data_IF_795891132226
#
_entry.id   IF_795891132226
#
_cell.length_a   1.000
_cell.length_b   1.000
_cell.length_c   1.000
_cell.angle_alpha   90.00
_cell.angle_beta   90.00
_cell.angle_gamma   90.00
#
_symmetry.space_group_name_H-M   'P 1'
#
loop_
_entity.id
_entity.type
_entity.pdbx_description
1 polymer ?
#
# COMPACT_ATOMS: atom_id res chain seq x y z
N UNK A 1 8.88 38.29 30.11
CA UNK A 1 8.08 38.13 31.55
C UNK A 1 8.76 36.46 31.28
N UNK A 2 9.64 35.58 32.09
CA UNK A 2 9.98 35.70 33.63
C UNK A 2 8.43 34.85 33.82
N UNK A 3 8.54 33.70 34.95
CA UNK A 3 9.49 32.73 34.79
C UNK A 3 8.85 31.47 35.39
N UNK A 4 10.00 30.53 35.22
CA UNK A 4 11.06 29.97 36.74
C UNK A 4 10.00 29.84 37.49
N UNK A 5 9.95 28.80 38.50
CA UNK A 5 10.25 28.27 39.81
C UNK A 5 10.35 27.17 39.83
N UNK A 6 11.41 26.55 40.71
CA UNK A 6 11.40 25.17 40.98
C UNK A 6 12.14 24.84 42.73
N UNK A 7 12.46 23.81 42.75
CA UNK A 7 13.22 23.26 44.23
C UNK A 7 12.47 21.58 43.81
N UNK A 8 12.89 20.96 44.74
CA UNK A 8 14.41 20.65 45.25
C UNK A 8 14.41 19.73 46.60
N UNK A 9 15.61 19.06 46.87
CA UNK A 9 15.37 18.05 48.02
C UNK A 9 16.97 17.56 48.21
N UNK A 10 18.12 17.77 48.69
CA UNK A 10 19.41 17.49 48.89
C UNK A 10 19.23 16.98 50.10
N UNK A 11 20.23 16.20 51.26
CA UNK A 11 21.29 15.70 50.79
C UNK A 11 21.56 14.24 51.34
N UNK A 12 23.30 13.64 51.41
CA UNK A 12 24.04 14.69 51.64
C UNK A 12 25.56 13.48 51.26
N UNK A 13 26.45 14.17 51.35
CA UNK A 13 28.08 13.95 51.18
C UNK A 13 28.49 13.10 52.47
N UNK A 14 29.94 12.33 51.98
CA UNK A 14 30.65 12.43 52.68
C UNK A 14 32.20 11.70 52.08
N UNK A 15 33.77 11.97 53.08
CA UNK A 15 34.28 11.47 52.11
C UNK A 15 35.89 11.82 53.16
N UNK A 16 36.91 11.04 52.72
CA UNK A 16 38.19 10.69 53.78
C UNK A 16 38.92 9.20 53.17
N UNK A 17 40.07 9.42 52.77
CA UNK A 17 41.23 9.83 52.84
C UNK A 17 42.48 9.27 54.19
N UNK A 18 43.10 8.71 53.13
CA UNK A 18 44.09 8.05 53.95
C UNK A 18 44.87 7.65 55.32
N UNK A 19 45.57 6.73 55.53
CA UNK A 19 47.03 6.59 56.20
C UNK A 19 48.31 5.57 55.54
N UNK A 20 48.67 5.73 56.22
CA UNK A 20 50.20 5.01 55.88
C UNK A 20 50.83 3.57 57.53
N UNK A 21 51.22 2.76 57.14
CA UNK A 21 52.00 2.36 58.18
C UNK A 21 53.06 0.98 58.14
N UNK A 22 53.98 0.77 58.68
CA UNK A 22 55.58 0.38 58.53
C UNK A 22 56.10 -0.75 59.16
N UNK A 23 56.51 -1.84 58.63
CA UNK A 23 57.70 -2.69 59.88
C UNK A 23 57.48 -3.65 60.71
N UNK A 24 58.81 -4.71 60.59
CA UNK A 24 58.93 -5.79 62.13
C UNK A 24 58.48 -6.97 61.33
N UNK A 25 59.65 -7.88 61.04
CA UNK A 25 60.98 -8.44 61.72
C UNK A 25 60.38 -9.44 62.54
N UNK A 26 60.93 -10.88 63.01
CA UNK A 26 62.20 -11.65 62.56
C UNK A 26 62.25 -12.92 62.62
N UNK A 27 63.14 -13.56 61.97
CA UNK A 27 64.19 -14.68 62.08
C UNK A 27 62.54 -16.10 62.75
N UNK A 28 63.54 -17.49 62.05
CA UNK A 28 65.18 -18.27 61.89
C UNK A 28 65.10 -19.46 60.72
N UNK A 29 66.38 -19.75 60.70
CA UNK A 29 66.71 -20.65 60.12
C UNK A 29 66.07 -22.07 59.88
N UNK A 30 66.06 -23.26 58.77
CA UNK A 30 66.99 -23.02 57.65
C UNK A 30 66.53 -24.41 56.68
N UNK A 31 67.30 -24.83 55.97
CA UNK A 31 69.08 -25.08 55.49
C UNK A 31 68.88 -25.42 53.87
N UNK A 32 69.99 -26.07 53.77
CA UNK A 32 70.41 -26.07 51.87
C UNK A 32 69.76 -27.06 50.95
N UNK A 33 69.66 -26.52 49.72
CA UNK A 33 69.69 -27.73 48.67
C UNK A 33 70.15 -26.77 47.54
N UNK A 34 71.28 -27.41 46.48
CA UNK A 34 71.61 -27.01 45.36
C UNK A 34 70.78 -26.97 44.33
N UNK A 35 70.63 -25.77 43.78
CA UNK A 35 69.44 -25.87 42.51
C UNK A 35 70.42 -26.70 40.73
N UNK A 36 69.82 -27.10 40.36
CA UNK A 36 69.67 -27.76 39.04
C UNK A 36 70.08 -26.47 38.44
N UNK A 37 71.10 -26.84 37.13
CA UNK A 37 70.98 -25.23 35.79
C UNK A 37 69.93 -25.59 34.99
N UNK A 38 69.55 -24.35 34.47
CA UNK A 38 68.15 -24.02 34.12
C UNK A 38 68.32 -24.73 32.53
N UNK A 39 67.35 -25.59 32.52
CA UNK A 39 67.06 -26.57 31.24
C UNK A 39 67.10 -25.66 29.96
N UNK A 40 67.39 -25.02 28.84
CA UNK A 40 67.38 -24.78 27.80
C UNK A 40 66.13 -24.55 27.41
N UNK A 41 65.44 -23.70 27.59
CA UNK A 41 63.65 -23.24 26.57
C UNK A 41 63.67 -23.19 25.08
N UNK A 42 63.53 -24.19 24.52
CA UNK A 42 63.39 -24.63 22.98
C UNK A 42 62.84 -23.36 22.44
N UNK A 43 63.50 -22.76 21.45
CA UNK A 43 63.06 -21.51 21.06
C UNK A 43 61.17 -21.51 19.90
N UNK A 44 60.18 -21.04 20.37
CA UNK A 44 59.01 -21.22 20.32
C UNK A 44 59.16 -20.81 18.47
N UNK A 45 59.29 -21.02 17.43
CA UNK A 45 58.71 -21.01 16.45
C UNK A 45 56.94 -20.21 16.20
N UNK A 46 57.30 -19.25 15.43
CA UNK A 46 55.99 -18.99 15.59
C UNK A 46 55.59 -18.40 14.38
N UNK A 47 54.49 -18.54 13.95
CA UNK A 47 54.05 -18.42 12.54
C UNK A 47 53.11 -17.36 12.34
N UNK A 48 53.40 -17.00 11.30
CA UNK A 48 52.84 -15.48 10.78
C UNK A 48 51.81 -15.87 9.56
N UNK A 49 50.84 -15.23 9.18
CA UNK A 49 49.76 -15.51 8.79
C UNK A 49 50.43 -14.76 7.13
N UNK A 50 49.57 -15.71 6.22
CA UNK A 50 50.42 -15.80 4.39
C UNK A 50 49.30 -15.40 4.07
N UNK A 51 49.53 -14.64 2.86
CA UNK A 51 48.20 -14.14 1.90
C UNK A 51 47.39 -15.61 0.56
N UNK A 52 48.99 -16.37 0.36
CA UNK A 52 48.41 -17.88 0.06
C UNK A 52 47.90 -18.51 0.17
N UNK A 53 47.18 -18.32 1.87
CA UNK A 53 46.06 -19.12 2.56
C UNK A 53 44.62 -18.64 1.82
N UNK A 54 44.61 -17.23 1.54
CA UNK A 54 43.35 -17.43 1.56
C UNK A 54 42.50 -17.64 0.05
N UNK A 55 43.24 -18.31 -0.56
CA UNK A 55 43.59 -18.84 -2.14
C UNK A 55 43.23 -20.79 -1.97
N UNK A 56 43.91 -21.14 -0.62
CA UNK A 56 43.40 -22.43 -0.23
C UNK A 56 42.38 -22.05 0.53
N UNK A 57 42.15 -21.50 1.66
CA UNK A 57 40.64 -21.41 2.18
C UNK A 57 39.72 -20.60 2.19
N UNK A 58 38.70 -20.39 1.39
CA UNK A 58 38.29 -19.08 0.76
C UNK A 58 37.58 -18.31 1.67
N UNK A 59 37.36 -18.67 2.91
CA UNK A 59 36.56 -18.56 4.38
C UNK A 59 37.54 -17.38 5.27
N UNK A 60 38.86 -18.26 4.83
CA UNK A 60 39.78 -17.13 6.07
C UNK A 60 39.96 -16.29 5.27
N UNK A 61 40.23 -15.26 6.03
CA UNK A 61 41.58 -13.45 5.69
C UNK A 61 42.50 -13.01 7.30
N UNK A 62 42.81 -12.31 6.60
CA UNK A 62 44.10 -11.75 7.65
C UNK A 62 42.93 -10.91 8.63
N UNK A 63 43.87 -11.46 9.97
CA UNK A 63 42.94 -10.40 11.05
C UNK A 63 43.64 -9.16 11.51
N UNK A 64 42.54 -8.14 11.71
CA UNK A 64 42.81 -7.06 11.97
C UNK A 64 43.50 -6.54 13.49
N UNK A 65 43.73 -7.46 14.03
CA UNK A 65 44.46 -7.85 15.42
C UNK A 65 45.78 -8.33 15.31
N UNK A 66 46.02 -9.25 15.04
CA UNK A 66 47.51 -9.47 15.16
C UNK A 66 48.22 -10.19 14.02
N UNK A 67 49.05 -10.21 13.60
CA UNK A 67 50.00 -11.08 12.13
C UNK A 67 49.84 -12.46 12.61
N UNK A 68 50.05 -13.05 13.97
CA UNK A 68 49.67 -14.61 14.42
C UNK A 68 48.31 -15.01 14.75
N UNK A 69 47.12 -13.94 14.00
CA UNK A 69 45.83 -14.31 14.30
C UNK A 69 45.25 -14.65 12.96
N UNK A 70 44.09 -15.34 12.78
CA UNK A 70 43.32 -15.46 11.30
C UNK A 70 41.75 -15.21 11.77
N UNK A 71 41.42 -14.35 10.47
CA UNK A 71 39.41 -14.30 10.69
C UNK A 71 38.79 -15.53 9.72
N UNK A 72 37.76 -15.94 10.74
CA UNK A 72 37.10 -16.96 9.41
C UNK A 72 35.67 -16.34 9.51
N UNK A 73 35.74 -16.01 8.18
CA UNK A 73 34.27 -15.23 7.64
C UNK A 73 33.00 -15.78 7.91
N UNK A 74 33.06 -17.27 8.19
CA UNK A 74 31.76 -18.13 8.76
C UNK A 74 31.55 -18.49 10.04
N UNK A 75 32.93 -18.32 10.84
CA UNK A 75 32.19 -17.71 12.36
C UNK A 75 32.60 -16.42 13.14
N UNK A 76 32.73 -15.63 12.08
CA UNK A 76 32.88 -14.03 12.27
C UNK A 76 33.87 -14.01 13.67
N UNK A 77 35.00 -14.59 14.01
CA UNK A 77 35.96 -14.82 15.50
C UNK A 77 37.50 -15.02 14.48
N UNK A 78 38.25 -14.92 15.42
CA UNK A 78 39.63 -14.45 15.39
C UNK A 78 40.23 -15.65 16.01
N UNK A 79 41.10 -16.28 15.41
CA UNK A 79 41.92 -17.56 16.09
C UNK A 79 43.33 -17.60 15.67
N UNK A 80 44.03 -18.12 16.58
CA UNK A 80 45.49 -18.32 16.66
C UNK A 80 45.60 -19.32 15.18
N UNK A 81 46.78 -18.74 14.94
CA UNK A 81 47.94 -19.52 13.65
C UNK A 81 49.39 -19.81 14.48
N UNK A 82 49.41 -19.01 15.38
CA UNK A 82 50.92 -19.14 16.13
C UNK A 82 51.76 -20.35 15.99
N UNK A 83 51.11 -21.63 15.95
CA UNK A 83 51.55 -22.98 16.56
C UNK A 83 51.89 -23.82 15.44
N UNK A 84 50.67 -24.03 14.91
CA UNK A 84 50.41 -24.87 13.47
C UNK A 84 50.25 -24.42 12.24
N UNK A 85 50.18 -23.09 11.96
CA UNK A 85 49.60 -22.18 10.62
C UNK A 85 48.55 -23.02 9.94
N UNK A 86 48.82 -24.05 8.57
CA UNK A 86 47.79 -23.99 8.06
C UNK A 86 46.87 -24.73 8.75
N UNK A 87 47.84 -26.00 9.49
CA UNK A 87 47.06 -26.85 10.27
C UNK A 87 45.86 -26.60 11.48
N UNK A 88 46.25 -25.40 11.73
CA UNK A 88 45.19 -24.72 12.98
C UNK A 88 44.20 -24.33 12.28
N UNK A 89 44.18 -24.01 10.99
CA UNK A 89 43.55 -23.65 9.97
C UNK A 89 42.05 -24.92 9.58
N UNK A 90 43.07 -26.01 8.75
CA UNK A 90 42.56 -26.97 9.04
C UNK A 90 41.84 -27.82 9.96
N UNK A 91 42.08 -28.05 10.84
CA UNK A 91 41.16 -27.95 12.40
C UNK A 91 40.25 -27.46 12.49
N UNK A 92 40.13 -25.52 12.60
CA UNK A 92 38.72 -25.08 12.42
C UNK A 92 37.96 -25.12 11.48
N UNK A 93 37.82 -25.69 10.24
CA UNK A 93 36.86 -26.16 9.44
C UNK A 93 36.73 -27.19 9.94
N UNK A 94 37.15 -28.62 9.79
CA UNK A 94 37.13 -29.96 10.58
C UNK A 94 36.41 -29.50 11.94
N UNK A 95 36.50 -28.52 12.25
CA UNK A 95 35.66 -28.37 13.69
C UNK A 95 34.12 -28.12 13.78
N UNK A 96 33.33 -28.93 14.90
CA UNK A 96 31.95 -28.74 15.04
C UNK A 96 31.20 -27.09 15.22
N UNK A 97 31.99 -26.67 15.25
CA UNK A 97 31.18 -25.11 15.24
C UNK A 97 31.69 -24.67 13.86
N UNK A 98 32.31 -24.59 13.21
CA UNK A 98 32.51 -24.39 11.76
C UNK A 98 31.66 -25.19 10.93
N UNK A 99 31.38 -26.34 10.70
CA UNK A 99 30.33 -27.03 10.38
C UNK A 99 29.17 -26.96 10.66
N UNK A 100 28.52 -26.66 11.57
CA UNK A 100 27.54 -26.06 12.35
C UNK A 100 27.05 -24.48 11.97
N UNK A 101 27.82 -23.90 11.26
CA UNK A 101 27.81 -22.77 11.11
C UNK A 101 27.57 -22.48 9.49
N UNK A 102 28.36 -23.43 9.00
CA UNK A 102 28.63 -23.13 7.60
C UNK A 102 27.16 -24.22 6.88
N UNK A 103 26.52 -25.73 7.62
CA UNK A 103 25.34 -25.62 7.17
C UNK A 103 24.23 -24.86 7.58
N UNK A 104 24.27 -23.47 8.54
CA UNK A 104 23.11 -23.21 8.83
C UNK A 104 23.35 -21.56 7.72
N UNK A 105 24.29 -21.18 7.23
CA UNK A 105 24.55 -20.37 6.38
C UNK A 105 23.62 -21.35 5.03
N UNK A 106 23.81 -22.02 4.69
CA UNK A 106 23.21 -22.95 3.46
C UNK A 106 21.80 -23.24 3.44
N UNK A 107 20.87 -22.75 4.46
CA UNK A 107 19.90 -22.95 5.47
C UNK A 107 19.15 -21.47 5.07
N UNK A 108 19.83 -19.96 5.44
CA UNK A 108 19.37 -19.03 5.10
C UNK A 108 19.43 -18.59 3.69
N UNK A 109 18.05 -18.63 3.22
CA UNK A 109 18.01 -18.19 1.63
C UNK A 109 18.10 -16.91 1.88
N UNK A 110 18.94 -16.45 0.34
CA UNK A 110 19.08 -14.90 0.48
C UNK A 110 18.13 -13.51 0.70
N UNK A 111 18.02 -13.15 1.23
CA UNK A 111 16.97 -12.08 1.42
C UNK A 111 16.68 -11.28 0.06
N UNK A 112 17.48 -11.30 -1.04
CA UNK A 112 17.60 -10.58 -2.08
C UNK A 112 16.60 -11.55 -3.16
N UNK A 113 15.66 -12.72 -2.80
CA UNK A 113 14.95 -13.30 -3.31
C UNK A 113 13.42 -12.86 -2.63
N UNK A 114 13.61 -12.02 -1.97
CA UNK A 114 12.10 -10.90 -1.54
C UNK A 114 12.36 -9.29 -1.77
N UNK A 115 13.72 -8.98 -2.31
CA UNK A 115 13.97 -7.81 -3.06
C UNK A 115 12.84 -7.70 -3.98
N UNK A 116 11.95 -6.71 -4.33
CA UNK A 116 11.07 -6.56 -5.16
C UNK A 116 11.36 -6.53 -6.80
N UNK A 117 11.67 -6.84 -7.60
CA UNK A 117 11.83 -7.02 -9.11
C UNK A 117 11.24 -5.34 -9.25
N UNK A 118 12.35 -4.85 -10.30
CA UNK A 118 11.90 -3.77 -10.89
C UNK A 118 10.87 -3.38 -11.75
N UNK A 119 10.27 -2.68 -12.35
CA UNK A 119 9.16 -2.70 -13.29
C UNK A 119 9.98 -3.26 -14.37
N UNK A 120 10.81 -3.22 -14.92
CA UNK A 120 11.19 -4.13 -16.19
C UNK A 120 10.80 -5.47 -15.99
N UNK A 121 10.72 -6.27 -15.02
CA UNK A 121 10.57 -7.65 -15.16
C UNK A 121 9.32 -8.06 -16.10
N UNK A 122 8.86 -9.51 -16.26
CA UNK A 122 8.37 -9.59 -17.27
C UNK A 122 6.88 -9.62 -16.05
N UNK A 123 6.83 -10.26 -14.96
CA UNK A 123 5.63 -9.90 -13.81
C UNK A 123 5.09 -8.74 -13.84
N UNK A 124 5.85 -7.59 -13.73
CA UNK A 124 5.43 -6.18 -13.98
C UNK A 124 4.23 -5.95 -15.30
N UNK A 125 5.00 -6.54 -16.20
CA UNK A 125 4.55 -6.08 -17.62
C UNK A 125 3.00 -7.12 -18.11
N UNK A 126 2.75 -8.00 -17.73
CA UNK A 126 1.72 -9.08 -17.48
C UNK A 126 0.82 -8.70 -16.61
N UNK A 127 1.52 -8.14 -15.14
CA UNK A 127 -0.04 -7.11 -14.76
C UNK A 127 -0.03 -6.21 -15.21
N UNK A 128 0.77 -5.29 -16.02
CA UNK A 128 0.15 -4.13 -17.00
C UNK A 128 -0.53 -4.14 -17.66
N UNK A 129 -0.64 -5.51 -18.72
CA UNK A 129 -1.53 -5.66 -19.45
C UNK A 129 -3.12 -6.64 -19.55
N UNK A 130 -2.69 -7.26 -18.09
CA UNK A 130 -3.92 -7.67 -17.25
C UNK A 130 -4.91 -6.27 -16.97
N UNK A 131 -4.05 -5.13 -16.26
CA UNK A 131 -4.46 -4.27 -15.90
C UNK A 131 -5.08 -3.29 -17.36
N UNK A 132 -4.44 -3.50 -17.69
CA UNK A 132 -5.25 -2.84 -19.43
C UNK A 132 -5.75 -3.04 -19.86
N UNK A 133 -5.93 -4.50 -20.05
CA UNK A 133 -7.32 -5.02 -20.74
C UNK A 133 -8.72 -4.71 -19.90
N UNK A 134 -8.29 -5.35 -18.22
CA UNK A 134 -9.76 -4.60 -17.25
C UNK A 134 -9.73 -3.40 -17.46
N UNK A 135 -9.02 -2.40 -17.77
CA UNK A 135 -9.36 -0.84 -17.88
C UNK A 135 -10.23 -0.56 -19.60
N UNK A 136 -9.56 -1.48 -20.48
CA UNK A 136 -10.33 -0.99 -21.52
C UNK A 136 -11.60 -1.87 -21.94
N UNK A 137 -12.09 -3.39 -21.05
CA UNK A 137 -13.41 -3.45 -20.99
C UNK A 137 -14.22 -2.99 -20.01
N UNK A 138 -13.37 -2.20 -19.04
CA UNK A 138 -14.74 -1.13 -18.52
C UNK A 138 -15.01 0.20 -19.79
N UNK A 139 -13.66 0.58 -19.62
CA UNK A 139 -14.06 1.87 -20.80
C UNK A 139 -15.07 1.33 -22.13
N UNK A 140 -14.82 0.54 -22.41
CA UNK A 140 -16.12 0.21 -23.49
C UNK A 140 -16.72 -0.99 -23.05
N UNK A 141 -17.20 -0.50 -22.56
CA UNK A 141 -18.41 -1.69 -21.45
C UNK A 141 -18.68 -3.13 -21.92
N UNK A 142 -17.53 -3.62 -22.27
CA UNK A 142 -17.49 -5.15 -22.45
C UNK A 142 -17.83 -6.16 -20.88
N UNK A 143 -18.69 -7.12 -21.03
CA UNK A 143 -18.57 -7.71 -19.86
C UNK A 143 -17.40 -8.29 -19.45
N UNK A 144 -16.95 -8.55 -18.19
CA UNK A 144 -15.95 -9.42 -17.44
C UNK A 144 -16.44 -10.99 -18.04
N UNK A 145 -17.36 -11.62 -18.59
CA UNK A 145 -17.36 -13.00 -18.88
C UNK A 145 -16.48 -12.92 -20.50
N UNK A 146 -16.32 -11.69 -21.11
CA UNK A 146 -15.55 -11.45 -22.37
C UNK A 146 -14.27 -11.53 -22.12
N UNK A 147 -13.65 -11.05 -20.63
CA UNK A 147 -12.55 -11.11 -20.50
C UNK A 147 -11.94 -11.87 -20.61
N UNK A 148 -12.26 -13.32 -19.89
CA UNK A 148 -12.41 -14.66 -19.64
C UNK A 148 -12.10 -15.41 -20.47
N UNK A 149 -12.82 -14.79 -21.55
CA UNK A 149 -12.61 -15.59 -23.60
C UNK A 149 -11.45 -14.84 -24.13
N UNK A 150 -11.34 -13.48 -23.61
CA UNK A 150 -10.26 -12.86 -24.40
C UNK A 150 -8.78 -13.20 -23.91
N UNK A 151 -8.79 -13.20 -22.60
CA UNK A 151 -7.12 -13.99 -21.91
C UNK A 151 -7.01 -15.33 -22.37
N UNK A 152 -8.09 -16.61 -22.76
CA UNK A 152 -7.91 -17.24 -23.22
C UNK A 152 -7.73 -17.54 -25.09
N UNK A 153 -7.97 -17.00 -25.60
CA UNK A 153 -7.98 -16.33 -26.75
C UNK A 153 -6.90 -15.72 -27.46
N UNK A 154 -6.70 -14.60 -26.77
CA UNK A 154 -4.68 -13.81 -26.28
C UNK A 154 -3.52 -14.74 -26.39
N UNK A 155 -3.70 -16.17 -25.97
CA UNK A 155 -2.53 -17.19 -26.00
C UNK A 155 -2.47 -18.05 -27.12
N UNK A 156 -3.62 -18.04 -27.95
CA UNK A 156 -3.82 -19.01 -28.94
C UNK A 156 -3.36 -18.02 -30.25
N UNK A 157 -3.68 -16.53 -30.27
CA UNK A 157 -3.02 -15.83 -31.44
C UNK A 157 -2.02 -14.78 -31.50
N UNK A 158 -1.62 -15.67 -30.03
CA UNK A 158 0.22 -14.28 -29.52
C UNK A 158 1.01 -15.68 -29.05
N UNK A 159 1.23 -16.91 -29.19
CA UNK A 159 2.14 -17.94 -28.66
C UNK A 159 3.20 -17.48 -28.44
N UNK A 160 4.09 -16.78 -29.33
CA UNK A 160 5.15 -16.02 -28.93
C UNK A 160 5.41 -15.22 -27.79
N UNK A 161 4.09 -14.31 -27.81
CA UNK A 161 4.02 -13.43 -26.85
C UNK A 161 4.36 -14.24 -25.21
N UNK A 162 5.77 -14.25 -24.48
CA UNK A 162 5.69 -14.58 -23.15
C UNK A 162 4.46 -13.86 -22.21
N UNK A 163 4.43 -12.97 -22.59
CA UNK A 163 3.59 -11.50 -21.81
C UNK A 163 1.93 -12.41 -21.92
N UNK A 164 1.28 -12.53 -23.20
CA UNK A 164 -0.16 -13.07 -23.45
C UNK A 164 -0.01 -14.54 -23.32
N UNK A 165 0.99 -15.21 -23.03
CA UNK A 165 0.62 -16.88 -22.49
C UNK A 165 0.95 -16.94 -21.05
N UNK A 166 0.93 -15.70 -20.29
CA UNK A 166 1.31 -15.94 -18.85
C UNK A 166 0.17 -15.09 -18.35
N UNK A 167 -0.44 -14.04 -18.61
CA UNK A 167 -1.61 -13.40 -18.77
C UNK A 167 -2.67 -14.29 -18.11
N UNK A 168 -3.73 -13.87 -17.50
CA UNK A 168 -5.16 -14.40 -16.79
C UNK A 168 -5.66 -13.52 -15.97
N UNK A 169 -7.23 -13.11 -16.26
CA UNK A 169 -7.68 -12.15 -15.56
C UNK A 169 -9.16 -12.64 -15.87
N UNK A 170 -9.85 -13.50 -15.59
CA UNK A 170 -11.14 -14.63 -15.32
C UNK A 170 -12.16 -13.21 -14.55
N UNK A 171 -13.68 -13.32 -14.29
CA UNK A 171 -14.40 -12.87 -13.77
C UNK A 171 -14.33 -12.03 -12.50
N UNK A 172 -13.72 -12.76 -11.47
CA UNK A 172 -13.43 -12.16 -10.01
C UNK A 172 -11.72 -11.12 -10.09
N UNK A 173 -10.94 -11.86 -10.58
CA UNK A 173 -9.97 -10.70 -10.73
C UNK A 173 -10.05 -9.83 -11.38
N UNK A 174 -10.71 -9.73 -12.59
CA UNK A 174 -11.33 -8.69 -13.14
C UNK A 174 -11.95 -7.34 -12.34
N UNK A 175 -13.01 -8.25 -12.06
CA UNK A 175 -13.79 -7.20 -10.72
C UNK A 175 -13.06 -6.70 -9.66
N UNK A 176 -11.97 -7.46 -8.84
CA UNK A 176 -11.24 -6.88 -8.16
C UNK A 176 -10.18 -6.22 -8.43
N UNK A 177 -9.17 -6.42 -9.78
CA UNK A 177 -8.84 -5.03 -10.20
C UNK A 177 -9.69 -3.54 -10.65
N UNK A 178 -11.22 -3.56 -10.81
CA UNK A 178 -11.27 -2.11 -11.12
C UNK A 178 -11.85 -1.67 -9.40
N UNK A 179 -12.52 -3.23 -8.58
CA UNK A 179 -12.84 -2.32 -7.46
C UNK A 179 -11.74 -1.87 -6.41
N UNK A 180 -10.23 -2.66 -6.93
CA UNK A 180 -9.51 -2.20 -5.71
C UNK A 180 -8.50 -1.91 -6.45
N UNK A 181 -8.02 -1.57 -7.84
CA UNK A 181 -6.99 -0.88 -8.48
C UNK A 181 -7.69 0.17 -8.89
N UNK A 182 -8.08 0.70 -10.19
CA UNK A 182 -8.63 1.23 -10.96
C UNK A 182 -9.52 2.18 -10.59
N UNK A 183 -10.72 1.64 -9.66
CA UNK A 183 -11.44 2.87 -8.78
C UNK A 183 -10.63 3.84 -7.83
N UNK A 184 -10.39 3.43 -6.58
CA UNK A 184 -9.23 4.35 -5.95
C UNK A 184 -8.35 4.93 -6.34
N UNK A 185 -7.97 4.41 -7.66
CA UNK A 185 -6.77 5.58 -8.53
C UNK A 185 -7.48 6.52 -9.20
N UNK A 186 -8.51 6.00 -9.71
CA UNK A 186 -9.26 7.56 -10.59
C UNK A 186 -10.04 8.36 -9.38
N UNK A 187 -10.49 7.52 -8.67
CA UNK A 187 -10.64 9.06 -7.50
C UNK A 187 -9.71 9.43 -7.00
N UNK A 188 -8.48 9.22 -6.36
CA UNK A 188 -7.24 9.76 -5.52
C UNK A 188 -6.46 10.76 -7.40
N UNK A 189 -6.96 10.48 -8.35
CA UNK A 189 -6.42 11.62 -9.41
C UNK A 189 -7.45 12.66 -9.10
N UNK A 190 -9.00 12.16 -8.63
CA UNK A 190 -9.82 13.53 -9.05
C UNK A 190 -9.62 14.45 -8.09
N UNK A 191 -9.36 14.00 -6.85
CA UNK A 191 -8.92 14.65 -5.48
C UNK A 191 -7.63 15.25 -5.79
N UNK A 192 -6.28 15.10 -6.24
CA UNK A 192 -5.09 15.47 -6.52
C UNK A 192 -5.49 16.38 -7.54
N UNK A 193 -5.99 16.45 -8.07
CA UNK A 193 -6.55 17.88 -9.51
C UNK A 193 -7.77 18.95 -9.06
N UNK A 194 -8.35 18.46 -7.86
CA UNK A 194 -9.83 18.86 -7.09
C UNK A 194 -8.50 19.82 -6.57
N UNK A 195 -7.52 19.57 -5.39
CA UNK A 195 -7.07 19.98 -3.91
C UNK A 195 -7.98 21.10 -3.48
N UNK A 196 -7.88 21.84 -2.95
CA UNK A 196 -9.31 22.98 -1.87
C UNK A 196 -9.66 23.81 -2.97
N UNK A 197 -10.28 23.05 -4.03
CA UNK A 197 -10.82 23.43 -5.18
C UNK A 197 -12.23 23.73 -4.68
N UNK A 198 -12.92 24.14 -5.61
CA UNK A 198 -14.40 24.42 -5.76
C UNK A 198 -15.09 23.39 -6.59
N UNK A 199 -16.18 22.34 -5.92
CA UNK A 199 -17.15 21.12 -6.95
C UNK A 199 -18.63 21.76 -7.15
N UNK A 200 -18.90 20.63 -7.58
CA UNK A 200 -20.15 20.15 -7.74
C UNK A 200 -20.86 18.69 -7.65
N UNK A 201 -21.86 18.77 -6.59
CA UNK A 201 -22.25 17.51 -6.41
C UNK A 201 -23.27 17.13 -7.16
N UNK A 202 -23.30 15.38 -7.61
CA UNK A 202 -24.86 15.18 -8.82
C UNK A 202 -25.16 13.80 -7.87
N UNK A 203 -26.36 14.14 -7.67
CA UNK A 203 -27.27 12.94 -7.58
C UNK A 203 -28.43 12.16 -8.35
N UNK A 204 -28.36 11.20 -8.64
CA UNK A 204 -29.73 10.42 -8.99
C UNK A 204 -30.01 9.05 -8.79
N UNK A 205 -31.40 8.68 -9.16
CA UNK A 205 -31.74 7.48 -8.39
C UNK A 205 -32.01 6.57 -8.95
N UNK A 206 -31.95 4.96 -9.29
CA UNK A 206 -32.41 4.28 -10.23
C UNK A 206 -32.64 3.10 -9.67
N UNK A 207 -33.72 2.83 -9.54
CA UNK A 207 -34.66 1.76 -9.12
C UNK A 207 -34.61 0.57 -9.86
N UNK A 208 -34.86 -1.12 -9.65
CA UNK A 208 -34.20 -2.16 -10.09
C UNK A 208 -35.01 -3.33 -9.51
N UNK A 209 -36.60 -3.05 -9.80
CA UNK A 209 -37.09 -3.87 -8.80
C UNK A 209 -36.83 -3.82 -7.49
N UNK A 210 -36.64 -4.13 -6.54
CA UNK A 210 -36.26 -3.69 -5.22
C UNK A 210 -34.91 -3.33 -4.95
N UNK A 211 -34.30 -3.11 -5.73
CA UNK A 211 -32.67 -2.43 -5.46
C UNK A 211 -32.75 -1.04 -5.92
N UNK A 212 -31.94 -0.01 -5.25
CA UNK A 212 -32.36 1.26 -4.98
C UNK A 212 -30.95 2.12 -5.37
N UNK A 213 -30.37 2.18 -6.84
CA UNK A 213 -29.06 2.39 -6.66
C UNK A 213 -29.40 3.71 -7.24
N UNK A 214 -28.44 4.81 -6.07
CA UNK A 214 -27.85 5.74 -5.77
C UNK A 214 -26.62 6.40 -5.92
N UNK A 215 -26.78 6.56 -7.34
CA UNK A 215 -25.30 7.60 -8.36
C UNK A 215 -24.32 8.96 -7.29
N UNK A 216 -23.54 8.85 -6.39
CA UNK A 216 -23.62 10.16 -6.34
C UNK A 216 -22.18 10.63 -7.05
N UNK A 217 -22.18 11.46 -7.85
CA UNK A 217 -21.14 12.44 -8.68
C UNK A 217 -20.33 13.93 -7.87
N UNK A 218 -19.15 13.65 -7.60
CA UNK A 218 -18.37 14.48 -8.17
C UNK A 218 -17.93 15.34 -9.42
N UNK A 219 -18.51 16.55 -9.81
CA UNK A 219 -17.79 17.30 -10.95
C UNK A 219 -16.97 18.48 -10.46
N UNK A 220 -15.82 18.62 -11.20
CA UNK A 220 -15.12 19.74 -10.76
C UNK A 220 -14.72 20.08 -12.31
N UNK A 221 -13.86 21.09 -12.34
CA UNK A 221 -12.99 21.64 -13.45
C UNK A 221 -11.27 21.48 -13.41
N UNK A 222 -10.72 20.91 -14.23
CA UNK A 222 -9.54 21.31 -14.55
C UNK A 222 -8.99 21.96 -15.86
N UNK A 223 -8.08 22.90 -15.83
CA UNK A 223 -7.63 24.27 -16.48
C UNK A 223 -7.02 23.39 -18.20
N UNK A 224 -6.46 22.14 -17.81
CA UNK A 224 -5.92 21.65 -18.99
C UNK A 224 -6.50 20.43 -19.38
N UNK A 225 -7.52 19.64 -18.29
CA UNK A 225 -8.82 18.51 -19.62
C UNK A 225 -9.68 18.92 -19.41
N UNK A 226 -10.32 20.07 -18.78
CA UNK A 226 -11.69 20.68 -19.16
C UNK A 226 -12.69 19.91 -17.72
N UNK A 227 -13.74 19.74 -18.07
CA UNK A 227 -15.05 19.01 -17.19
C UNK A 227 -14.85 17.54 -16.35
N UNK A 228 -14.35 17.59 -15.65
CA UNK A 228 -14.38 16.09 -14.57
C UNK A 228 -15.48 15.80 -14.00
N UNK A 229 -15.51 14.48 -14.29
CA UNK A 229 -16.73 13.57 -13.46
C UNK A 229 -15.93 12.23 -12.78
N UNK A 230 -15.88 12.70 -11.73
CA UNK A 230 -15.85 11.17 -10.28
C UNK A 230 -16.62 10.73 -9.56
N UNK A 231 -17.59 9.20 -9.67
CA UNK A 231 -18.07 8.69 -9.18
C UNK A 231 -17.38 8.88 -7.91
N UNK A 232 -18.02 9.37 -7.20
CA UNK A 232 -17.72 9.29 -5.24
C UNK A 232 -18.28 8.33 -4.92
N UNK A 233 -19.14 7.98 -4.70
CA UNK A 233 -20.17 6.98 -4.21
C UNK A 233 -21.11 6.31 -4.95
N UNK A 234 -21.63 4.63 -5.28
CA UNK A 234 -22.96 3.82 -6.20
C UNK A 234 -23.44 3.46 -4.67
N UNK A 235 -24.21 3.90 -4.26
CA UNK A 235 -24.55 2.86 -2.81
C UNK A 235 -25.76 2.69 -3.25
N UNK A 236 -26.40 1.88 -2.24
CA UNK A 236 -27.91 1.18 -2.12
C UNK A 236 -28.60 2.01 -0.85
N UNK A 237 -29.84 1.97 -1.19
CA UNK A 237 -30.15 3.26 -0.23
C UNK A 237 -32.33 2.93 0.04
N UNK A 238 -32.21 2.63 0.62
CA UNK A 238 -34.20 2.32 0.98
C UNK A 238 -34.54 3.85 1.02
N UNK A 239 -34.19 4.50 1.66
CA UNK A 239 -34.78 5.93 2.07
C UNK A 239 -34.53 7.05 0.94
N UNK A 240 -35.55 6.85 -0.25
CA UNK A 240 -35.82 8.09 -1.31
C UNK A 240 -35.62 9.54 -0.25
N UNK A 241 -36.29 9.68 0.79
CA UNK A 241 -36.60 10.83 1.51
C UNK A 241 -35.75 11.91 1.07
N UNK A 242 -36.00 13.02 1.08
CA UNK A 242 -35.01 14.76 0.55
C UNK A 242 -34.13 14.62 1.86
N UNK A 243 -34.63 14.33 2.98
CA UNK A 243 -33.75 14.20 3.98
C UNK A 243 -32.32 13.40 4.36
N UNK A 244 -32.96 12.19 4.16
CA UNK A 244 -31.95 10.96 3.99
C UNK A 244 -31.00 10.75 2.62
N UNK A 245 -31.15 11.24 1.59
CA UNK A 245 -30.44 12.21 0.65
C UNK A 245 -29.40 12.69 0.75
N UNK A 246 -30.00 13.91 1.13
CA UNK A 246 -29.14 15.35 2.19
C UNK A 246 -27.90 14.68 3.05
N UNK A 247 -28.30 13.69 3.82
CA UNK A 247 -27.74 13.26 4.66
C UNK A 247 -26.59 12.56 4.07
N UNK A 248 -26.66 11.59 3.28
CA UNK A 248 -25.68 10.64 2.38
C UNK A 248 -25.21 11.97 1.75
N UNK A 249 -25.38 12.23 0.86
CA UNK A 249 -24.57 13.40 -0.03
C UNK A 249 -23.60 14.22 0.95
N UNK A 250 -23.89 14.71 2.19
CA UNK A 250 -23.29 15.01 3.45
C UNK A 250 -22.14 14.11 4.06
N UNK A 251 -22.73 12.62 4.22
CA UNK A 251 -21.67 11.80 5.04
C UNK A 251 -20.56 11.73 4.01
N UNK A 252 -20.94 11.39 2.51
CA UNK A 252 -20.10 10.69 1.80
C UNK A 252 -18.91 11.99 1.42
N UNK A 253 -19.75 13.25 1.26
CA UNK A 253 -18.72 14.40 1.41
C UNK A 253 -17.62 13.97 2.29
N UNK A 254 -17.68 14.15 3.99
CA UNK A 254 -16.75 14.14 4.65
C UNK A 254 -16.22 12.54 4.61
N UNK A 255 -16.97 11.37 4.19
CA UNK A 255 -16.07 10.33 4.57
C UNK A 255 -14.72 10.23 3.36
N UNK A 256 -14.65 11.33 2.17
CA UNK A 256 -14.22 11.71 1.58
C UNK A 256 -13.09 12.92 1.81
N UNK A 257 -13.29 13.44 2.90
CA UNK A 257 -12.54 14.79 3.45
C UNK A 257 -12.88 16.07 2.38
N UNK A 258 -14.10 15.89 1.97
CA UNK A 258 -14.46 16.93 1.24
C UNK A 258 -16.01 17.66 1.82
N UNK A 259 -15.30 19.01 1.95
CA UNK A 259 -16.39 20.41 2.67
C UNK A 259 -17.32 21.32 1.94
N UNK A 260 -18.37 20.98 2.50
CA UNK A 260 -19.66 21.55 1.69
C UNK A 260 -19.97 23.43 1.36
N UNK A 261 -18.97 23.59 1.83
CA UNK A 261 -18.63 24.98 1.71
C UNK A 261 -17.94 25.05 0.52
N UNK A 262 -17.26 23.96 -0.41
CA UNK A 262 -16.81 23.98 -1.26
C UNK A 262 -17.79 23.75 -2.68
N UNK A 263 -19.24 23.33 -2.57
CA UNK A 263 -20.15 22.63 -3.13
C UNK A 263 -20.56 23.70 -4.05
N UNK A 264 -20.02 24.50 -4.72
CA UNK A 264 -20.86 25.42 -5.97
C UNK A 264 -22.18 25.48 -6.67
N UNK A 265 -22.55 23.95 -6.65
CA UNK A 265 -23.46 23.41 -6.73
C UNK A 265 -24.27 22.26 -6.95
N UNK A 266 -25.22 21.94 -6.94
CA UNK A 266 -26.17 20.73 -6.65
C UNK A 266 -26.94 20.22 -7.66
N UNK A 267 -26.66 19.20 -8.49
CA UNK A 267 -27.39 18.66 -9.58
C UNK A 267 -28.30 17.34 -9.18
N UNK A 268 -29.24 17.43 -10.47
CA UNK A 268 -30.27 16.39 -9.66
C UNK A 268 -31.50 16.46 -10.71
N UNK A 269 -32.15 15.40 -10.47
CA UNK A 269 -33.31 15.54 -11.29
C UNK A 269 -34.26 16.85 -10.92
N UNK A 270 -34.82 17.31 -11.95
CA UNK A 270 -36.44 18.66 -11.30
C UNK A 270 -37.75 17.55 -10.40
N UNK A 271 -37.24 16.27 -9.78
CA UNK A 271 -38.57 16.05 -8.82
C UNK A 271 -38.16 17.18 -7.72
N UNK A 272 -39.74 17.23 -6.98
CA UNK A 272 -39.98 17.87 -5.89
C UNK A 272 -39.19 17.64 -4.33
N UNK A 273 -38.33 15.99 -4.49
CA UNK A 273 -37.47 15.47 -3.80
C UNK A 273 -36.45 16.61 -3.60
N UNK A 274 -35.56 17.27 -4.85
CA UNK A 274 -34.51 17.39 -5.42
C UNK A 274 -34.59 18.55 -5.16
N UNK A 275 -35.81 19.95 -5.64
CA UNK A 275 -36.11 21.25 -6.06
C UNK A 275 -37.36 20.96 -5.33
N UNK A 276 -37.76 20.94 -4.47
CA UNK A 276 -39.06 21.49 -3.63
C UNK A 276 -38.73 22.80 -3.36
N UNK A 277 -39.97 23.57 -3.30
CA UNK A 277 -39.62 24.56 -2.89
C UNK A 277 -39.72 25.31 -1.68
N UNK A 278 -40.02 24.31 -0.39
CA UNK A 278 -39.51 24.81 1.07
C UNK A 278 -38.68 23.77 1.80
N UNK A 279 -38.99 22.22 1.37
CA UNK A 279 -38.16 21.30 1.24
C UNK A 279 -37.89 20.25 0.61
N UNK A 280 -36.60 20.00 0.42
CA UNK A 280 -36.10 19.12 -0.69
C UNK A 280 -34.18 19.52 -0.80
N UNK A 281 -33.62 18.61 -1.05
CA UNK A 281 -32.14 18.40 -1.48
C UNK A 281 -31.55 19.62 -1.25
N UNK A 282 -31.81 20.26 -2.46
CA UNK A 282 -30.99 21.58 -2.86
C UNK A 282 -31.36 22.29 -1.38
N UNK A 283 -32.49 22.93 -1.05
CA UNK A 283 -32.60 23.44 0.09
C UNK A 283 -32.27 23.17 1.52
N UNK A 284 -31.99 21.64 1.53
CA UNK A 284 -31.15 21.23 3.05
C UNK A 284 -30.23 21.77 2.61
N UNK A 285 -28.97 21.24 1.62
CA UNK A 285 -27.94 21.41 1.50
C UNK A 285 -27.62 23.55 1.09
N UNK A 286 -28.61 23.88 0.62
CA UNK A 286 -28.76 25.51 0.83
C UNK A 286 -28.54 25.69 2.50
N UNK A 287 -29.17 25.29 3.25
CA UNK A 287 -29.22 25.95 4.59
C UNK A 287 -28.00 25.52 5.58
N UNK A 288 -26.58 24.82 4.52
CA UNK A 288 -25.27 24.30 4.93
C UNK A 288 -24.12 24.91 4.02
N UNK A 289 -24.72 25.86 2.63
CA UNK A 289 -23.91 26.84 2.29
C UNK A 289 -24.77 27.99 1.51
N UNK A 290 -24.79 28.71 1.75
CA UNK A 290 -25.80 29.78 1.17
C UNK A 290 -25.13 29.89 -0.59
N UNK A 291 -23.96 30.01 -0.92
CA UNK A 291 -24.14 30.08 -2.23
C UNK A 291 -24.12 29.02 -2.81
N UNK A 292 -24.58 27.98 -2.71
CA UNK A 292 -24.88 26.30 -3.38
C UNK A 292 -26.15 27.45 -4.73
N UNK A 293 -25.56 26.75 -6.50
CA UNK A 293 -26.85 26.77 -7.19
C UNK A 293 -27.26 25.76 -7.46
N UNK A 294 -28.22 26.09 -8.06
CA UNK A 294 -28.99 24.96 -8.40
C UNK A 294 -28.90 23.98 -10.01
N UNK A 295 -28.72 23.04 -10.25
CA UNK A 295 -27.78 22.47 -11.39
C UNK A 295 -28.96 21.34 -11.38
N UNK A 296 -30.81 22.23 -12.38
CA UNK A 296 -31.49 21.47 -12.39
C UNK A 296 -31.25 20.43 -14.23
N UNK A 297 -31.87 18.94 -14.37
CA UNK A 297 -31.37 18.37 -15.10
C UNK A 297 -31.80 18.82 -16.11
N UNK A 298 -31.37 19.45 -17.90
CA UNK A 298 -32.16 19.49 -18.76
C UNK A 298 -32.99 18.01 -19.11
N UNK A 299 -32.19 17.25 -19.38
CA UNK A 299 -33.26 16.35 -19.74
C UNK A 299 -34.51 16.29 -19.18
N UNK A 300 -35.11 16.11 -17.79
CA UNK A 300 -36.02 16.55 -17.01
C UNK A 300 -36.41 17.36 -17.79
N UNK A 301 -36.07 18.48 -17.89
CA UNK A 301 -37.17 19.76 -18.18
C UNK A 301 -37.76 19.56 -19.39
N UNK A 302 -36.90 18.88 -20.35
CA UNK A 302 -37.31 18.25 -21.84
C UNK A 302 -38.23 17.02 -22.03
N UNK A 303 -37.80 16.02 -20.85
CA UNK A 303 -38.91 15.28 -20.61
C UNK A 303 -40.88 15.92 -20.11
N UNK A 304 -40.61 16.89 -19.22
CA UNK A 304 -41.87 17.33 -19.00
C UNK A 304 -41.89 18.27 -19.93
N UNK A 305 -41.89 19.08 -20.79
CA UNK A 305 -41.85 19.76 -21.69
C UNK A 305 -42.79 18.73 -22.98
N UNK A 306 -42.03 18.09 -23.19
CA UNK A 306 -42.91 16.93 -24.17
C UNK A 306 -44.07 16.24 -23.58
N UNK A 307 -43.81 15.69 -22.30
CA UNK A 307 -45.55 15.21 -21.91
C UNK A 307 -45.98 16.43 -21.81
N UNK A 308 -45.93 17.25 -20.81
CA UNK A 308 -46.82 18.41 -21.48
C UNK A 308 -47.50 19.01 -22.83
N UNK A 309 -46.73 18.96 -23.52
CA UNK A 309 -47.17 18.87 -25.08
C UNK A 309 -47.99 17.64 -25.88
N UNK A 310 -48.01 16.12 -25.82
CA UNK A 310 -48.51 15.57 -25.82
C UNK A 310 -50.22 15.44 -24.76
N UNK A 311 -50.18 15.84 -23.48
CA UNK A 311 -51.11 15.92 -22.92
C UNK A 311 -52.47 17.29 -23.81
N UNK A 312 -51.90 18.25 -24.42
CA UNK A 312 -52.57 18.98 -25.44
C UNK A 312 -52.75 18.46 -26.54
N UNK A 313 -52.26 17.25 -26.77
CA UNK A 313 -52.93 16.43 -28.68
C UNK A 313 -54.30 16.20 -28.24
N UNK A 314 -55.52 16.36 -29.23
CA UNK A 314 -56.61 15.47 -29.46
C UNK A 314 -56.96 13.98 -28.79
N UNK A 315 -56.20 13.15 -29.00
CA UNK A 315 -55.97 12.11 -28.91
C UNK A 315 -55.07 11.47 -27.89
N UNK A 316 -54.97 10.26 -26.79
CA UNK A 316 -54.13 10.34 -26.06
C UNK A 316 -53.31 8.92 -26.64
N UNK A 317 -51.93 9.67 -26.94
CA UNK A 317 -50.92 8.82 -27.46
C UNK A 317 -50.38 7.84 -27.03
N UNK A 318 -50.15 8.22 -25.54
CA UNK A 318 -49.67 7.13 -24.41
C UNK A 318 -50.11 6.10 -23.82
N UNK A 319 -51.72 6.07 -23.51
CA UNK A 319 -52.22 5.03 -23.27
C UNK A 319 -52.78 4.26 -24.64
N UNK A 320 -52.79 4.71 -25.95
CA UNK A 320 -52.46 3.74 -27.17
C UNK A 320 -51.45 3.10 -27.26
N UNK A 321 -50.20 3.87 -26.88
CA UNK A 321 -48.73 3.20 -27.29
C UNK A 321 -48.97 1.78 -26.43
N UNK A 322 -48.87 2.43 -24.85
CA UNK A 322 -49.64 1.24 -23.59
C UNK A 322 -50.16 0.50 -24.24
N UNK A 323 -51.50 0.41 -24.43
CA UNK A 323 -52.19 -0.74 -25.22
C UNK A 323 -51.67 -1.27 -26.28
N UNK A 324 -51.51 -0.95 -26.92
CA UNK A 324 -51.00 -1.48 -28.45
C UNK A 324 -49.30 -2.37 -27.80
N UNK A 325 -48.72 -1.72 -26.54
CA UNK A 325 -47.41 -2.58 -26.19
C UNK A 325 -47.61 -3.53 -25.45
N UNK A 326 -49.01 -3.60 -24.48
CA UNK A 326 -49.44 -4.67 -23.36
C UNK A 326 -50.41 -5.80 -24.41
N UNK A 327 -50.95 -5.37 -25.06
CA UNK A 327 -51.61 -6.84 -26.62
C UNK A 327 -50.56 -7.51 -26.30
N UNK A 328 -49.34 -6.76 -27.24
CA UNK A 328 -48.33 -7.86 -27.88
C UNK A 328 -47.67 -8.56 -26.78
N UNK A 329 -46.94 -7.76 -25.27
CA UNK A 329 -46.25 -8.07 -24.46
C UNK A 329 -47.52 -9.28 -23.49
N UNK A 330 -48.61 -9.36 -23.73
CA UNK A 330 -49.53 -10.17 -22.89
C UNK A 330 -49.69 -11.00 -24.17
N UNK A 331 -49.81 -11.42 -25.35
CA UNK A 331 -50.23 -12.47 -26.24
C UNK A 331 -48.62 -12.89 -26.78
N UNK A 332 -47.43 -12.52 -26.49
CA UNK A 332 -46.39 -13.58 -26.49
C UNK A 332 -46.08 -14.32 -25.32
N UNK A 333 -46.89 -14.79 -24.98
CA UNK A 333 -47.28 -16.20 -23.63
C UNK A 333 -47.79 -17.08 -24.34
#
# INVERSE_FOLDING_TARGET
MSGYESGEGAAEETFTSDFEGLSGATSTSQADSLPEPPKKKAKKHFVKYRLEWELKHPNIRKSSEDVYKVKCNICNKDFSIAHGGERDIKTHEAGSQYKKNASGRVKMATISAYLQPSFQSEVAKVIAAEVTQVYHAVKHHISYNSLDCGFKLSKVISPDSSIAVKASCGRTKASSITKKVLAPFLLQQAFEDLQDGYFSVCSDVSNKGNIKLNPLLLQHFNFTSGVIYALLDFYDGDAETTTAIAQQITNKSKEHGLKLDHVGAYCGDNASVNYGRHHSVFQLLKGANEDILPANCPAHILHNCAKQAINGLFMDVESFVLNVYNHFSSSAK
#
